data_IF_306506585884
#
_entry.id   IF_306506585884
#
_cell.length_a   1.000
_cell.length_b   1.000
_cell.length_c   1.000
_cell.angle_alpha   90.00
_cell.angle_beta   90.00
_cell.angle_gamma   90.00
#
_symmetry.space_group_name_H-M   'P 1'
#
loop_
_entity.id
_entity.type
_entity.pdbx_description
1 polymer ?
#
# COMPACT_ATOMS: atom_id res chain seq x y z
N UNK A 1 -40.40 22.00 -23.19
CA UNK A 1 -39.31 22.31 -22.71
C UNK A 1 -38.60 21.47 -21.21
N UNK A 2 -37.65 20.72 -21.42
CA UNK A 2 -36.69 19.69 -20.00
C UNK A 2 -36.68 17.71 -20.83
N UNK A 3 -36.46 17.46 -21.64
CA UNK A 3 -36.56 15.88 -22.27
C UNK A 3 -35.32 15.91 -22.88
N UNK A 4 -34.17 16.91 -22.89
CA UNK A 4 -32.82 16.86 -23.64
C UNK A 4 -31.68 16.53 -22.41
N UNK A 5 -31.93 17.06 -21.32
CA UNK A 5 -30.58 17.32 -20.68
C UNK A 5 -30.21 15.86 -20.06
N UNK A 6 -31.44 14.52 -19.62
CA UNK A 6 -31.26 13.36 -18.77
C UNK A 6 -30.66 11.95 -19.55
N UNK A 7 -30.65 12.76 -20.79
CA UNK A 7 -30.23 11.54 -21.86
C UNK A 7 -28.64 11.93 -21.99
N UNK A 8 -28.36 13.25 -22.03
CA UNK A 8 -27.00 13.17 -21.94
C UNK A 8 -25.48 13.00 -21.15
N UNK A 9 -26.37 13.05 -19.69
CA UNK A 9 -25.59 12.40 -18.25
C UNK A 9 -25.66 11.17 -18.58
N UNK A 10 -26.08 10.42 -19.14
CA UNK A 10 -26.04 9.12 -18.86
C UNK A 10 -24.96 8.69 -19.59
N UNK A 11 -24.52 9.71 -20.52
CA UNK A 11 -23.80 8.89 -21.29
C UNK A 11 -22.04 9.05 -21.22
N UNK A 12 -22.04 10.42 -20.47
CA UNK A 12 -20.88 10.99 -19.54
C UNK A 12 -20.86 9.88 -18.34
N UNK A 13 -21.29 9.20 -17.70
CA UNK A 13 -21.36 8.52 -16.54
C UNK A 13 -20.66 7.07 -17.25
N UNK A 14 -21.28 6.76 -18.47
CA UNK A 14 -21.09 5.56 -18.91
C UNK A 14 -19.66 5.60 -19.50
N UNK A 15 -19.17 6.65 -20.15
CA UNK A 15 -17.99 6.87 -20.43
C UNK A 15 -16.55 6.88 -19.87
N UNK A 16 -17.13 7.73 -18.13
CA UNK A 16 -16.33 7.28 -16.90
C UNK A 16 -16.12 5.91 -16.34
N UNK A 17 -17.42 4.78 -16.55
CA UNK A 17 -16.97 3.79 -16.21
C UNK A 17 -16.14 2.58 -17.16
N UNK A 18 -16.87 3.14 -18.70
CA UNK A 18 -15.58 2.94 -19.75
C UNK A 18 -14.20 3.08 -19.14
N UNK A 19 -13.95 3.92 -19.05
CA UNK A 19 -12.52 4.58 -19.17
C UNK A 19 -12.05 3.99 -17.43
N UNK A 20 -12.77 3.97 -16.39
CA UNK A 20 -12.40 3.41 -14.98
C UNK A 20 -11.97 1.51 -15.55
N UNK A 21 -12.62 0.98 -16.19
CA UNK A 21 -13.11 -0.28 -16.72
C UNK A 21 -11.72 -0.87 -17.80
N UNK A 22 -11.32 0.05 -18.58
CA UNK A 22 -9.74 0.11 -19.11
C UNK A 22 -8.74 0.43 -19.12
N UNK A 23 -9.31 1.29 -17.78
CA UNK A 23 -7.79 1.48 -17.02
C UNK A 23 -6.91 0.79 -15.95
N UNK A 24 -8.36 -0.30 -15.25
CA UNK A 24 -8.34 -1.77 -14.53
C UNK A 24 -7.85 -2.21 -15.48
N UNK A 25 -8.22 -2.88 -16.66
CA UNK A 25 -7.82 -3.63 -17.68
C UNK A 25 -6.26 -3.38 -17.97
N UNK A 26 -6.04 -2.57 -18.30
CA UNK A 26 -4.52 -1.57 -18.90
C UNK A 26 -3.57 -1.72 -17.93
N UNK A 27 -4.12 -1.09 -16.71
CA UNK A 27 -2.91 -1.57 -15.38
C UNK A 27 -2.63 -2.84 -14.69
N UNK A 28 -4.00 -3.97 -15.14
CA UNK A 28 -3.21 -5.18 -14.73
C UNK A 28 -2.51 -5.99 -16.11
N UNK A 29 -2.53 -5.72 -16.87
CA UNK A 29 -1.84 -6.11 -18.05
C UNK A 29 -0.73 -5.77 -18.08
N UNK A 30 -0.15 -4.18 -17.83
CA UNK A 30 1.42 -3.49 -17.33
C UNK A 30 1.90 -4.11 -16.06
N UNK A 31 0.94 -4.81 -15.29
CA UNK A 31 1.37 -5.20 -14.05
C UNK A 31 1.39 -6.46 -14.36
N UNK A 32 0.71 -6.95 -15.15
CA UNK A 32 1.18 -8.78 -15.42
C UNK A 32 2.25 -9.22 -15.92
N UNK A 33 2.23 -8.02 -16.94
CA UNK A 33 3.97 -8.89 -17.70
C UNK A 33 5.26 -8.18 -16.63
N UNK A 34 4.45 -7.41 -15.55
CA UNK A 34 5.93 -6.98 -14.48
C UNK A 34 5.86 -8.16 -13.24
N UNK A 35 4.29 -8.57 -13.34
CA UNK A 35 4.50 -9.92 -12.51
C UNK A 35 5.55 -11.43 -12.69
N UNK A 36 5.23 -11.26 -14.51
CA UNK A 36 5.25 -12.60 -14.73
C UNK A 36 6.90 -12.68 -14.86
N UNK A 37 7.81 -11.86 -14.74
CA UNK A 37 9.15 -11.95 -14.65
C UNK A 37 9.61 -12.17 -12.92
N UNK A 38 8.88 -12.46 -11.94
CA UNK A 38 8.93 -12.65 -10.75
C UNK A 38 8.63 -13.49 -9.86
N UNK A 39 8.13 -14.37 -10.32
CA UNK A 39 7.50 -15.60 -10.12
C UNK A 39 8.64 -16.22 -9.76
N UNK A 40 9.67 -15.92 -9.48
CA UNK A 40 10.92 -17.58 -9.07
C UNK A 40 11.04 -17.35 -7.94
N UNK A 41 10.55 -16.67 -6.70
CA UNK A 41 11.01 -16.74 -5.34
C UNK A 41 10.30 -17.57 -4.53
N UNK A 42 10.67 -19.20 -4.90
CA UNK A 42 10.23 -20.11 -3.63
C UNK A 42 11.65 -20.14 -2.81
N UNK A 43 11.23 -20.61 -1.63
CA UNK A 43 12.54 -20.64 -0.15
C UNK A 43 11.47 -20.74 1.30
N UNK A 44 12.04 -22.25 1.42
CA UNK A 44 12.15 -22.58 2.80
C UNK A 44 12.28 -21.96 3.98
N UNK A 45 11.88 -22.47 5.26
CA UNK A 45 11.52 -22.25 6.94
C UNK A 45 13.20 -21.92 7.27
N UNK A 46 13.75 -21.07 7.09
CA UNK A 46 14.94 -20.46 7.13
C UNK A 46 14.82 -19.20 8.30
N UNK A 47 15.19 -19.00 9.67
CA UNK A 47 14.68 -18.19 10.69
C UNK A 47 14.72 -16.93 9.71
N UNK A 48 13.73 -16.18 10.22
CA UNK A 48 13.69 -14.78 9.74
C UNK A 48 14.55 -14.00 9.31
N UNK A 49 15.11 -13.24 8.59
CA UNK A 49 16.29 -12.86 8.07
C UNK A 49 16.21 -11.38 8.49
N UNK A 50 16.91 -10.03 8.67
CA UNK A 50 16.92 -8.80 9.27
C UNK A 50 15.65 -8.12 8.26
N UNK A 51 15.98 -8.17 6.95
CA UNK A 51 15.16 -8.04 5.85
C UNK A 51 13.76 -8.31 5.99
N UNK A 52 13.26 -9.27 6.54
CA UNK A 52 11.75 -10.06 6.48
C UNK A 52 11.46 -9.19 7.88
N UNK A 53 11.94 -9.19 9.26
CA UNK A 53 11.95 -8.65 10.05
C UNK A 53 11.57 -6.88 9.61
N UNK A 54 12.00 -6.25 9.10
CA UNK A 54 12.28 -5.16 8.17
C UNK A 54 10.81 -4.75 7.91
N UNK A 55 10.52 -5.52 6.76
CA UNK A 55 9.68 -5.35 6.04
C UNK A 55 8.39 -5.39 6.50
N UNK A 56 8.18 -6.67 7.60
CA UNK A 56 7.05 -6.75 9.10
C UNK A 56 6.83 -5.80 9.94
N UNK A 57 7.89 -5.23 10.06
CA UNK A 57 7.91 -4.11 11.07
C UNK A 57 7.58 -2.89 10.53
N UNK A 58 7.54 -2.33 8.91
CA UNK A 58 7.56 -1.36 7.98
C UNK A 58 5.37 -1.90 7.76
N UNK A 59 5.27 -2.99 7.66
CA UNK A 59 4.05 -3.75 7.93
C UNK A 59 3.16 -3.22 9.49
N UNK A 60 3.72 -3.37 10.18
CA UNK A 60 3.00 -3.53 11.44
C UNK A 60 2.71 -1.67 11.64
N UNK A 61 3.79 -0.42 11.29
CA UNK A 61 3.56 0.76 11.47
C UNK A 61 2.28 1.11 10.55
N UNK A 62 2.10 -0.13 9.40
CA UNK A 62 0.88 1.01 8.24
C UNK A 62 -0.41 0.29 9.11
N UNK A 63 0.07 -0.71 9.55
CA UNK A 63 -1.50 -1.16 10.54
C UNK A 63 -1.77 0.45 11.49
N UNK A 64 -0.94 0.51 12.03
CA UNK A 64 -1.17 2.07 13.17
C UNK A 64 -1.71 3.16 12.40
N UNK A 65 -0.89 3.25 10.68
CA UNK A 65 -1.19 4.40 10.02
C UNK A 65 -2.75 4.50 9.66
N UNK A 66 -3.14 3.27 8.99
CA UNK A 66 -4.53 2.79 8.74
C UNK A 66 -5.73 3.10 9.41
N UNK A 67 -4.89 2.74 11.21
CA UNK A 67 -6.06 2.78 12.19
C UNK A 67 -5.91 4.60 12.42
N UNK A 68 -5.50 5.16 12.44
CA UNK A 68 -4.88 6.53 12.24
C UNK A 68 -5.69 7.44 11.43
N UNK A 69 -5.43 7.13 10.26
CA UNK A 69 -6.74 7.07 8.93
C UNK A 69 -7.89 7.00 9.15
N UNK A 70 -8.51 5.95 9.80
CA UNK A 70 -9.59 6.01 10.03
C UNK A 70 -10.48 6.43 10.82
N UNK A 71 -9.66 6.87 12.10
CA UNK A 71 -9.81 8.17 13.25
C UNK A 71 -9.61 9.77 12.43
N UNK A 72 -9.07 10.18 11.82
CA UNK A 72 -8.86 11.13 11.65
C UNK A 72 -8.48 11.23 9.43
N UNK A 73 -9.50 11.05 8.84
CA UNK A 73 -9.24 11.26 7.36
C UNK A 73 -9.07 12.32 6.95
N UNK A 74 -8.39 13.74 7.94
CA UNK A 74 -7.76 14.85 6.85
C UNK A 74 -6.29 14.20 6.59
N UNK A 75 -5.84 13.53 7.35
CA UNK A 75 -4.48 13.19 7.25
C UNK A 75 -4.09 12.50 5.32
N UNK A 76 -5.35 11.96 4.65
CA UNK A 76 -5.08 11.92 3.91
C UNK A 76 -5.08 13.06 2.57
N UNK A 77 -5.50 13.92 3.20
CA UNK A 77 -5.23 15.52 2.81
C UNK A 77 -3.79 16.10 2.88
N UNK A 78 -3.40 16.22 3.93
CA UNK A 78 -2.14 16.55 4.31
C UNK A 78 -0.93 14.94 3.46
N UNK A 79 -1.27 14.12 3.73
CA UNK A 79 -0.54 12.83 2.79
C UNK A 79 -0.39 13.87 1.07
N UNK A 80 -1.59 13.36 0.50
CA UNK A 80 -1.15 14.36 -0.94
C UNK A 80 -0.48 15.70 -1.13
N UNK A 81 -1.08 16.53 0.11
CA UNK A 81 0.29 17.64 -0.09
C UNK A 81 1.54 17.39 0.21
N UNK A 82 2.30 16.36 0.79
CA UNK A 82 3.16 16.36 1.24
C UNK A 82 3.96 15.51 -0.13
N UNK A 83 3.07 14.55 -1.10
CA UNK A 83 3.30 13.49 -1.98
C UNK A 83 3.66 14.50 -3.25
N UNK A 84 2.77 15.58 -4.01
CA UNK A 84 3.08 16.53 -4.75
C UNK A 84 4.13 17.39 -4.66
N UNK A 85 4.30 17.57 -3.37
CA UNK A 85 5.73 18.97 -3.24
C UNK A 85 6.93 17.97 -3.72
N UNK A 86 6.65 16.26 -3.67
CA UNK A 86 7.91 15.88 -3.45
C UNK A 86 7.83 15.17 -4.97
N UNK A 87 6.96 15.42 -5.74
CA UNK A 87 6.61 14.68 -7.01
C UNK A 87 7.31 15.67 -8.39
N UNK A 88 6.49 17.00 -8.00
CA UNK A 88 6.85 18.02 -8.53
C UNK A 88 8.53 17.97 -8.83
N UNK A 89 9.34 17.68 -7.44
CA UNK A 89 10.79 17.99 -7.63
C UNK A 89 11.39 16.64 -8.30
N UNK A 90 10.84 15.80 -9.01
CA UNK A 90 11.03 14.34 -9.71
C UNK A 90 10.85 13.28 -8.85
N UNK A 91 9.83 13.80 -8.12
CA UNK A 91 10.14 11.94 -7.28
C UNK A 91 10.23 10.83 -7.36
N UNK A 92 10.28 9.99 -6.54
CA UNK A 92 10.70 8.27 -6.94
C UNK A 92 9.54 7.58 -7.42
N UNK A 93 9.40 6.17 -7.99
CA UNK A 93 8.46 5.70 -8.13
C UNK A 93 7.27 5.23 -7.52
N UNK A 94 8.20 5.24 -6.22
CA UNK A 94 6.57 5.10 -4.78
C UNK A 94 6.24 6.23 -4.94
N UNK A 95 6.77 7.24 -4.59
CA UNK A 95 6.19 8.56 -4.59
C UNK A 95 5.04 8.49 -5.74
N UNK A 96 5.45 8.71 -6.88
CA UNK A 96 4.34 8.94 -8.30
C UNK A 96 3.47 8.10 -7.62
N UNK A 97 3.56 6.49 -7.27
CA UNK A 97 2.54 5.31 -7.18
C UNK A 97 1.60 5.43 -5.79
N UNK A 98 2.10 6.09 -4.62
CA UNK A 98 1.52 6.96 -3.68
C UNK A 98 0.35 8.43 -4.24
N UNK A 99 0.97 9.17 -5.38
CA UNK A 99 0.29 10.06 -5.97
C UNK A 99 -1.11 9.56 -6.59
N UNK A 100 -1.15 8.90 -7.41
CA UNK A 100 -2.10 8.39 -8.20
C UNK A 100 -3.12 7.18 -6.90
N UNK A 101 -2.34 6.76 -5.59
CA UNK A 101 -3.11 5.87 -4.81
C UNK A 101 -3.96 6.77 -3.97
N UNK A 102 -3.61 8.24 -3.49
CA UNK A 102 -4.18 8.93 -2.90
C UNK A 102 -5.63 9.47 -3.10
N UNK A 103 -5.66 9.78 -4.52
CA UNK A 103 -6.72 10.12 -5.30
C UNK A 103 -7.70 8.81 -5.14
N UNK A 104 -7.87 7.90 -4.47
CA UNK A 104 -8.60 6.71 -4.43
C UNK A 104 -9.56 7.03 -3.02
N UNK A 105 -10.31 6.35 -2.82
CA UNK A 105 -11.29 6.06 -1.78
C UNK A 105 -10.35 5.56 -0.31
N UNK A 106 -10.52 5.86 0.82
CA UNK A 106 -9.57 5.79 1.93
C UNK A 106 -9.28 3.90 1.87
N UNK A 107 -10.70 3.47 1.96
CA UNK A 107 -10.57 2.21 2.05
C UNK A 107 -9.61 1.43 0.76
N UNK A 108 -9.74 1.68 -0.45
CA UNK A 108 -8.44 0.99 -1.22
C UNK A 108 -7.13 1.76 -1.40
N UNK A 109 -7.26 3.06 -0.37
CA UNK A 109 -6.06 3.33 0.00
C UNK A 109 -5.45 2.44 1.11
N UNK A 110 -6.24 1.90 2.08
CA UNK A 110 -5.51 1.23 3.18
C UNK A 110 -5.27 -0.57 2.95
N UNK A 111 -6.56 -1.02 1.95
CA UNK A 111 -6.16 -2.22 1.21
C UNK A 111 -4.94 -2.24 0.43
N UNK A 112 -4.80 -1.26 -0.55
CA UNK A 112 -3.44 -0.86 -1.04
C UNK A 112 -1.85 -1.20 0.06
N UNK A 113 -2.10 -0.36 0.58
CA UNK A 113 -1.30 -0.17 2.06
C UNK A 113 -0.25 -1.43 2.56
N UNK A 114 -1.14 -2.46 2.85
CA UNK A 114 -1.77 -3.69 3.64
C UNK A 114 -1.32 -4.98 3.17
N UNK A 115 -1.34 -4.82 1.82
CA UNK A 115 -1.27 -5.89 1.02
C UNK A 115 0.06 -6.37 1.40
N UNK A 116 0.07 -7.91 1.45
CA UNK A 116 1.01 -8.88 1.27
C UNK A 116 1.43 -9.17 -0.47
N UNK A 117 2.05 -8.00 -0.63
CA UNK A 117 2.68 -7.97 -2.15
C UNK A 117 3.73 -7.34 -1.86
N UNK A 118 4.59 -7.16 -3.46
CA UNK A 118 5.93 -6.95 -3.66
C UNK A 118 5.50 -5.10 -4.16
N UNK A 119 4.19 -4.74 -4.67
CA UNK A 119 3.61 -3.54 -4.93
C UNK A 119 3.09 -2.82 -3.18
N UNK A 120 2.37 -3.46 -2.50
CA UNK A 120 3.14 -3.28 -0.79
C UNK A 120 3.85 -3.12 -0.21
N UNK A 121 4.45 -3.30 -0.53
CA UNK A 121 6.82 -3.34 -0.03
C UNK A 121 6.76 -2.65 -0.16
N UNK A 122 6.64 -2.26 -1.67
CA UNK A 122 7.12 -0.61 -2.56
C UNK A 122 6.32 0.53 -2.26
N UNK A 123 4.91 0.35 -1.71
CA UNK A 123 4.23 1.60 -1.28
C UNK A 123 5.13 2.10 0.39
N UNK A 124 4.81 0.49 1.01
CA UNK A 124 5.57 1.00 2.37
C UNK A 124 6.62 1.46 2.66
N UNK A 125 7.70 0.99 1.70
CA UNK A 125 8.81 1.68 1.57
C UNK A 125 8.93 2.95 1.25
N UNK A 126 8.09 3.82 0.71
CA UNK A 126 7.82 5.35 0.39
C UNK A 126 6.59 5.83 0.97
N UNK A 127 6.17 6.09 2.20
CA UNK A 127 5.05 5.96 2.47
C UNK A 127 5.11 7.40 3.38
N UNK A 128 4.29 8.35 2.66
CA UNK A 128 3.79 9.64 2.79
C UNK A 128 3.41 9.68 4.43
N UNK A 129 2.80 8.59 5.17
CA UNK A 129 2.04 8.93 6.36
C UNK A 129 3.45 8.68 7.14
N UNK A 130 4.76 7.99 7.05
CA UNK A 130 5.60 8.13 7.70
C UNK A 130 6.43 9.03 8.81
N UNK A 131 5.95 10.34 7.77
CA UNK A 131 6.42 11.67 9.00
C UNK A 131 5.50 12.25 9.43
N UNK A 132 3.91 12.08 8.91
CA UNK A 132 2.46 12.69 9.64
C UNK A 132 2.27 11.82 10.93
N UNK A 133 2.13 10.59 10.53
CA UNK A 133 1.50 9.62 11.81
C UNK A 133 3.08 9.17 12.44
N UNK A 134 3.98 8.73 11.84
CA UNK A 134 4.80 7.93 11.85
C UNK A 134 5.36 8.02 12.75
N UNK A 135 6.02 6.81 13.93
CA UNK A 135 6.72 6.91 14.78
C UNK A 135 8.02 7.42 14.84
N UNK A 136 8.04 8.62 15.59
CA UNK A 136 9.21 9.83 15.24
C UNK A 136 10.41 9.51 16.49
N UNK A 137 9.23 8.80 17.64
CA UNK A 137 10.74 7.88 18.74
C UNK A 137 11.40 6.58 18.05
N UNK A 138 12.36 6.89 18.83
CA UNK A 138 13.52 5.75 18.81
C UNK A 138 12.94 4.75 19.36
N UNK A 139 12.58 5.21 20.89
CA UNK A 139 11.59 3.95 21.32
C UNK A 139 10.76 2.91 20.89
N UNK A 140 9.37 3.35 20.83
CA UNK A 140 8.46 3.52 19.78
C UNK A 140 9.22 2.31 18.49
N UNK A 141 9.97 2.81 17.77
CA UNK A 141 10.54 2.13 16.56
C UNK A 141 11.01 0.68 17.18
N UNK A 142 11.76 0.73 18.64
CA UNK A 142 12.19 -0.36 18.83
C UNK A 142 11.28 -1.19 19.69
N UNK A 143 10.29 -0.86 19.92
CA UNK A 143 8.80 -1.37 20.22
C UNK A 143 8.51 -2.65 18.67
N UNK A 144 8.45 -1.91 18.06
CA UNK A 144 7.12 -2.69 16.58
C UNK A 144 8.80 -3.16 16.08
N UNK A 145 10.11 -3.01 16.04
CA UNK A 145 11.10 -4.06 16.19
C UNK A 145 11.12 -5.10 16.71
N UNK A 146 10.83 -5.34 17.97
CA UNK A 146 10.81 -6.25 18.74
C UNK A 146 9.26 -7.36 18.23
N UNK A 147 8.23 -6.66 18.24
CA UNK A 147 7.28 -7.15 17.97
C UNK A 147 7.03 -7.63 16.87
N UNK A 148 7.67 -7.25 15.75
CA UNK A 148 7.45 -7.84 14.21
C UNK A 148 8.63 -9.08 14.16
N UNK A 149 10.18 -9.01 15.07
CA UNK A 149 10.46 -10.31 15.07
C UNK A 149 9.70 -11.33 16.00
N UNK A 150 9.14 -11.06 16.97
CA UNK A 150 8.55 -12.25 18.03
C UNK A 150 7.58 -12.88 17.01
N UNK A 151 6.75 -12.21 16.05
CA UNK A 151 5.64 -12.13 15.52
C UNK A 151 5.66 -13.47 14.33
N UNK A 152 7.60 -13.09 13.90
CA UNK A 152 7.61 -13.94 12.87
C UNK A 152 8.36 -15.58 12.95
N UNK A 153 9.30 -15.01 13.89
CA UNK A 153 9.33 -16.31 15.00
C UNK A 153 8.62 -17.05 15.52
N UNK A 154 7.48 -16.30 15.61
CA UNK A 154 6.27 -17.49 16.38
C UNK A 154 6.10 -18.12 14.97
N UNK A 155 5.60 -17.46 13.52
CA UNK A 155 5.11 -18.23 12.74
C UNK A 155 6.13 -19.48 12.20
N UNK A 156 7.41 -18.94 12.40
CA UNK A 156 7.89 -20.25 12.41
C UNK A 156 8.30 -21.40 12.69
N UNK A 157 7.98 -21.08 14.33
CA UNK A 157 7.64 -22.26 15.77
C UNK A 157 6.38 -22.92 14.78
N UNK A 158 5.73 -22.73 14.19
CA UNK A 158 3.70 -22.89 13.94
C UNK A 158 4.46 -23.69 13.00
N UNK A 159 4.97 -23.92 12.11
CA UNK A 159 5.16 -24.15 11.01
C UNK A 159 6.11 -25.43 11.39
N UNK A 160 6.91 -25.69 11.90
CA UNK A 160 7.99 -26.53 12.20
C UNK A 160 7.39 -28.04 12.90
N UNK A 161 5.93 -28.14 13.23
CA UNK A 161 5.90 -29.29 14.57
C UNK A 161 5.68 -30.77 13.51
N UNK A 162 5.69 -30.88 12.46
CA UNK A 162 5.47 -32.25 11.95
C UNK A 162 6.43 -33.20 11.13
N UNK A 163 7.62 -33.12 11.62
CA UNK A 163 8.64 -34.20 11.35
C UNK A 163 9.54 -34.53 12.56
N UNK A 164 8.63 -35.19 12.60
CA UNK A 164 9.21 -36.87 13.35
C UNK A 164 8.45 -38.03 12.96
#
# INVERSE_FOLDING_TARGET
MNDGIVTLMADVTYLVFLIKQIWITRCSNEMEVAMSKISARSAQPSRPDSHAIAEYARWLSHKLYAEAICRDPSLIVRAKAAIEAAVDGGGTLGQKLWELLLRKHRDDIIEAMLQDSELGSLLRSNSPFSTLVGVTDRQDRSQIWRQAKSDLLAKTTLIAPFAA
#
